data_IF_471572739013
#
_entry.id   IF_471572739013
#
_cell.length_a   1.000
_cell.length_b   1.000
_cell.length_c   1.000
_cell.angle_alpha   90.00
_cell.angle_beta   90.00
_cell.angle_gamma   90.00
#
_symmetry.space_group_name_H-M   'P 1'
#
loop_
_entity.id
_entity.type
_entity.pdbx_description
1 polymer ?
#
# COMPACT_ATOMS: atom_id res chain seq x y z
N UNK A 1 18.09 -16.03 0.08
CA UNK A 1 18.38 -14.60 0.70
C UNK A 1 19.58 -14.35 2.05
N UNK A 2 20.37 -13.78 1.89
CA UNK A 2 21.04 -14.36 3.36
C UNK A 2 21.42 -13.35 4.33
N UNK A 3 21.07 -13.43 5.19
CA UNK A 3 20.87 -12.30 6.19
C UNK A 3 22.36 -12.30 7.33
N UNK A 4 23.29 -11.33 7.65
CA UNK A 4 24.14 -11.25 8.53
C UNK A 4 23.58 -11.74 9.91
N UNK A 5 24.74 -12.56 10.63
CA UNK A 5 24.14 -13.17 12.02
C UNK A 5 23.41 -12.61 12.78
N UNK A 6 24.23 -10.83 12.80
CA UNK A 6 23.86 -9.87 13.70
C UNK A 6 22.46 -9.28 13.35
N UNK A 7 21.77 -9.26 12.47
CA UNK A 7 20.96 -8.79 11.56
C UNK A 7 19.92 -8.92 12.30
N UNK A 8 19.45 -9.89 12.83
CA UNK A 8 18.14 -10.06 13.86
C UNK A 8 18.58 -9.34 15.42
N UNK A 9 19.84 -9.14 15.18
CA UNK A 9 19.61 -8.35 17.01
C UNK A 9 19.21 -6.85 17.05
N UNK A 10 18.72 -6.38 18.17
CA UNK A 10 18.62 -5.02 18.06
C UNK A 10 19.12 -3.97 18.06
N UNK A 11 18.80 -2.92 17.46
CA UNK A 11 20.22 -1.95 17.18
C UNK A 11 19.29 -0.16 17.10
N UNK A 12 20.17 0.50 17.61
CA UNK A 12 19.85 1.65 17.39
C UNK A 12 20.64 2.87 16.26
N UNK A 13 19.40 3.30 15.38
CA UNK A 13 19.91 3.86 14.42
C UNK A 13 19.10 5.30 14.07
N UNK A 14 19.54 6.31 13.95
CA UNK A 14 19.33 7.70 13.73
C UNK A 14 18.33 8.23 15.31
N UNK A 15 19.24 7.65 16.80
CA UNK A 15 18.61 7.67 17.59
C UNK A 15 17.24 7.12 18.23
N UNK A 16 16.93 6.36 17.00
CA UNK A 16 15.66 5.32 17.14
C UNK A 16 16.62 4.13 17.37
N UNK A 17 15.51 3.06 18.86
CA UNK A 17 16.33 1.41 19.24
C UNK A 17 14.95 0.75 18.18
N UNK A 18 15.30 -0.11 17.46
CA UNK A 18 14.75 -1.18 16.54
C UNK A 18 14.75 -2.27 17.21
N UNK A 19 13.79 -3.16 17.41
CA UNK A 19 13.38 -4.25 18.54
C UNK A 19 13.97 -5.46 17.38
N UNK A 20 14.68 -6.69 18.37
CA UNK A 20 14.90 -7.85 17.72
C UNK A 20 13.83 -8.24 16.84
N UNK A 21 12.73 -8.29 17.48
CA UNK A 21 11.49 -8.54 16.63
C UNK A 21 11.25 -7.88 15.25
N UNK A 22 11.15 -6.45 15.40
CA UNK A 22 11.30 -5.02 14.31
C UNK A 22 12.15 -5.91 12.94
N UNK A 23 13.10 -6.07 13.31
CA UNK A 23 14.25 -6.57 12.55
C UNK A 23 14.08 -8.14 11.43
N UNK A 24 13.57 -8.88 12.53
CA UNK A 24 12.44 -10.40 11.68
C UNK A 24 11.41 -10.20 10.86
N UNK A 25 10.44 -8.77 11.43
CA UNK A 25 9.32 -8.54 10.57
C UNK A 25 9.66 -7.91 9.29
N UNK A 26 10.60 -7.15 9.13
CA UNK A 26 11.49 -6.73 8.02
C UNK A 26 11.91 -7.80 7.53
N UNK A 27 12.71 -8.68 7.94
CA UNK A 27 13.26 -9.72 7.25
C UNK A 27 11.88 -10.56 6.43
N UNK A 28 10.80 -11.12 7.15
CA UNK A 28 9.59 -11.74 6.68
C UNK A 28 8.96 -10.81 5.48
N UNK A 29 9.18 -9.50 5.75
CA UNK A 29 8.72 -8.88 4.80
C UNK A 29 9.23 -9.06 3.29
N UNK A 30 10.71 -8.99 3.44
CA UNK A 30 11.49 -8.77 2.54
C UNK A 30 10.90 -10.27 1.86
N UNK A 31 11.17 -11.19 2.75
CA UNK A 31 10.45 -12.67 2.06
C UNK A 31 8.97 -12.66 0.31
N UNK A 32 8.12 -11.78 1.33
CA UNK A 32 6.72 -11.30 0.68
C UNK A 32 7.31 -10.02 -0.55
N UNK A 33 8.08 -9.53 -0.01
CA UNK A 33 8.25 -8.59 -1.63
C UNK A 33 9.47 -9.39 -2.63
N UNK A 34 9.77 -10.62 -2.32
CA UNK A 34 10.67 -10.86 -3.13
C UNK A 34 9.34 -12.15 -4.06
N UNK A 35 9.03 -12.65 -3.31
CA UNK A 35 7.82 -13.69 -4.01
C UNK A 35 6.84 -12.09 -5.13
N UNK A 36 6.24 -11.30 -4.66
CA UNK A 36 5.61 -10.31 -5.50
C UNK A 36 6.72 -10.22 -6.71
N UNK A 37 7.71 -9.82 -6.44
CA UNK A 37 8.87 -9.31 -7.66
C UNK A 37 9.39 -10.53 -8.21
N UNK A 38 9.04 -11.53 -7.79
CA UNK A 38 9.31 -13.12 -8.47
C UNK A 38 8.06 -12.87 -9.69
N UNK A 39 6.71 -12.77 -9.10
CA UNK A 39 5.44 -12.90 -9.85
C UNK A 39 5.80 -11.59 -10.95
N UNK A 40 6.00 -10.34 -10.68
CA UNK A 40 6.46 -9.85 -11.53
C UNK A 40 7.38 -9.57 -12.44
N UNK A 41 8.16 -10.30 -11.99
CA UNK A 41 9.20 -10.46 -13.45
C UNK A 41 8.58 -11.34 -14.39
N UNK A 42 7.96 -12.24 -14.04
CA UNK A 42 8.23 -13.56 -14.58
C UNK A 42 6.60 -13.40 -15.66
N UNK A 43 6.21 -11.93 -15.01
CA UNK A 43 4.82 -11.59 -16.11
C UNK A 43 5.36 -10.33 -16.96
N UNK A 44 6.79 -9.82 -16.70
CA UNK A 44 7.02 -8.60 -16.99
C UNK A 44 6.45 -7.27 -16.78
N UNK A 45 5.89 -7.58 -15.45
CA UNK A 45 4.95 -6.45 -14.73
C UNK A 45 5.76 -5.12 -14.00
N UNK A 46 5.74 -4.39 -14.49
CA UNK A 46 6.43 -2.79 -13.66
C UNK A 46 6.31 -2.45 -12.23
N UNK A 47 6.77 -2.89 -11.34
CA UNK A 47 6.76 -2.73 -9.72
C UNK A 47 7.75 -1.37 -9.34
N UNK A 48 7.45 -0.76 -8.49
CA UNK A 48 8.41 0.36 -8.16
C UNK A 48 8.03 0.41 -6.17
N UNK A 49 8.84 0.81 -5.88
CA UNK A 49 9.28 1.48 -4.71
C UNK A 49 9.04 2.43 -4.12
N UNK A 50 7.96 2.89 -3.28
CA UNK A 50 6.98 4.64 -3.37
C UNK A 50 7.24 4.96 -1.76
N UNK A 51 6.83 5.99 -1.38
CA UNK A 51 6.47 6.40 -0.12
C UNK A 51 8.22 6.08 0.50
N UNK A 52 7.36 5.50 2.27
CA UNK A 52 8.81 5.17 2.95
C UNK A 52 10.03 4.47 2.42
N UNK A 53 9.56 3.32 1.83
CA UNK A 53 10.24 2.40 1.37
C UNK A 53 11.41 3.04 0.10
N UNK A 54 10.49 3.50 -0.65
CA UNK A 54 11.59 4.54 -1.79
C UNK A 54 12.70 5.93 -0.88
N UNK A 55 12.20 6.24 0.50
CA UNK A 55 13.06 6.95 0.90
C UNK A 55 14.23 6.60 1.67
N UNK A 56 13.66 5.22 2.27
CA UNK A 56 14.44 4.32 2.74
C UNK A 56 15.53 3.58 1.97
N UNK A 57 15.37 3.11 0.82
CA UNK A 57 16.27 2.92 -0.43
C UNK A 57 17.09 3.86 -0.45
N UNK A 58 16.57 5.02 -0.85
CA UNK A 58 17.83 6.14 -1.21
C UNK A 58 18.66 7.15 -0.05
N UNK A 59 17.86 7.27 0.67
CA UNK A 59 19.02 7.39 2.06
C UNK A 59 19.28 6.61 2.85
N UNK A 60 19.02 5.45 3.37
CA UNK A 60 19.30 4.68 4.24
C UNK A 60 19.89 3.26 3.64
N UNK A 61 19.37 3.09 2.68
CA UNK A 61 20.01 1.55 1.51
C UNK A 61 19.62 0.47 2.08
N UNK A 62 17.84 0.57 2.97
CA UNK A 62 17.47 0.17 3.86
C UNK A 62 16.10 0.54 4.43
N UNK A 63 15.65 -0.19 5.50
CA UNK A 63 14.20 1.18 6.08
C UNK A 63 14.67 2.10 6.83
N UNK A 64 13.54 2.65 7.11
CA UNK A 64 13.59 3.90 7.87
C UNK A 64 13.46 3.64 8.96
N UNK A 65 14.27 4.16 10.10
CA UNK A 65 14.45 3.05 11.36
C UNK A 65 12.97 2.93 12.23
N UNK A 66 11.93 4.02 12.11
CA UNK A 66 10.83 4.19 12.76
C UNK A 66 9.99 4.01 11.56
N UNK A 67 9.75 3.00 10.77
CA UNK A 67 9.35 2.88 9.49
C UNK A 67 8.70 1.18 9.96
N UNK A 68 7.58 0.49 9.76
CA UNK A 68 7.87 -1.17 9.77
C UNK A 68 6.77 -1.60 8.77
N UNK A 69 6.71 -1.22 7.05
CA UNK A 69 5.68 -1.63 5.87
C UNK A 69 6.85 -1.63 4.80
N UNK A 70 6.34 -1.84 4.07
CA UNK A 70 6.93 -2.07 2.61
C UNK A 70 6.12 -1.29 1.78
N UNK A 71 6.20 -0.32 1.19
CA UNK A 71 5.11 0.22 0.46
C UNK A 71 5.14 0.02 -1.04
N UNK A 72 5.11 -0.24 -1.63
CA UNK A 72 4.98 -0.54 -3.60
C UNK A 72 4.05 -0.07 -4.60
N UNK A 73 4.17 0.12 -5.80
CA UNK A 73 3.09 0.68 -6.51
C UNK A 73 3.44 0.21 -7.88
N UNK A 74 2.05 0.15 -8.76
CA UNK A 74 1.94 0.13 -10.00
C UNK A 74 1.52 0.85 -11.10
N UNK A 75 1.11 0.55 -11.80
CA UNK A 75 0.88 1.32 -12.85
C UNK A 75 -0.60 0.28 -12.83
N UNK A 76 -1.95 1.22 -12.83
CA UNK A 76 -3.17 0.82 -13.26
C UNK A 76 -3.22 -0.29 -14.34
N UNK A 77 -3.49 -0.54 -15.03
CA UNK A 77 -2.76 -1.90 -15.81
C UNK A 77 -1.68 -3.03 -15.38
N UNK A 78 -0.88 -3.11 -14.69
CA UNK A 78 0.21 -3.81 -14.02
C UNK A 78 -0.61 -4.14 -13.10
N UNK A 79 -1.06 -3.33 -11.66
CA UNK A 79 -1.77 -3.81 -10.87
C UNK A 79 -3.43 -4.69 -11.16
N UNK A 80 -3.62 -4.26 -12.01
CA UNK A 80 -5.28 -5.28 -12.31
C UNK A 80 -5.01 -6.26 -12.82
N UNK A 81 -3.46 -6.66 -13.74
CA UNK A 81 -2.81 -7.55 -14.18
C UNK A 81 -2.20 -8.66 -13.00
N UNK A 82 -1.71 -8.01 -12.30
CA UNK A 82 -1.33 -8.35 -10.92
C UNK A 82 -2.42 -9.09 -9.90
N UNK A 83 -3.89 -8.35 -10.18
CA UNK A 83 -4.53 -9.32 -9.48
C UNK A 83 -5.01 -10.41 -9.71
N UNK A 84 -5.51 -10.47 -11.10
CA UNK A 84 -5.51 -11.84 -11.75
C UNK A 84 -4.64 -12.92 -11.53
N UNK A 85 -3.18 -12.49 -10.86
CA UNK A 85 -2.20 -13.79 -10.83
C UNK A 85 -2.35 -13.76 -9.12
N UNK A 86 -3.63 -13.89 -8.54
CA UNK A 86 -3.15 -14.36 -6.78
C UNK A 86 -2.76 -15.90 -7.08
N UNK A 87 -3.58 -16.64 -8.08
CA UNK A 87 -3.72 -18.34 -8.06
C UNK A 87 -2.11 -18.66 -7.74
N UNK A 88 -1.06 -17.82 -8.88
CA UNK A 88 0.62 -17.90 -8.23
C UNK A 88 1.15 -17.72 -7.17
N UNK A 89 0.71 -16.86 -6.50
CA UNK A 89 1.05 -17.03 -4.84
C UNK A 89 1.30 -18.07 -4.53
N UNK A 90 2.56 -18.73 -3.30
CA UNK A 90 2.93 -19.93 -2.73
C UNK A 90 1.45 -20.08 -1.58
N UNK A 91 1.51 -21.21 -1.50
CA UNK A 91 0.67 -21.84 -0.20
C UNK A 91 0.45 -20.98 1.19
N UNK A 92 -0.52 -20.71 1.18
CA UNK A 92 -0.81 -19.67 2.78
C UNK A 92 -1.09 -17.94 1.92
N UNK A 93 0.02 -17.55 1.24
CA UNK A 93 -0.12 -16.27 0.97
C UNK A 93 -1.96 -15.66 0.45
N UNK A 94 -1.77 -15.04 0.59
CA UNK A 94 -2.91 -13.74 -0.03
C UNK A 94 -3.50 -12.61 -0.10
N UNK A 95 -3.64 -11.92 -1.06
CA UNK A 95 -4.56 -10.63 -0.99
C UNK A 95 -5.63 -10.54 -0.28
N UNK A 96 -5.26 -9.10 0.23
CA UNK A 96 -6.20 -8.44 0.94
C UNK A 96 -6.29 -7.27 0.59
N UNK A 97 -7.82 -7.21 0.11
CA UNK A 97 -8.42 -5.40 -0.85
C UNK A 97 -9.96 -5.52 -0.31
N UNK A 98 -10.51 -4.09 -0.99
CA UNK A 98 -11.61 -4.06 -1.00
C UNK A 98 -12.87 -4.92 -1.96
N UNK A 99 -11.83 -5.75 -2.88
CA UNK A 99 -12.62 -6.95 -4.01
C UNK A 99 -12.67 -7.84 -2.80
N UNK A 100 -11.91 -8.27 -2.17
CA UNK A 100 -11.41 -9.78 -1.19
C UNK A 100 -12.34 -10.03 0.00
N UNK A 101 -11.95 -8.77 0.64
CA UNK A 101 -12.22 -8.94 1.90
C UNK A 101 -13.06 -7.72 2.46
N UNK A 102 -14.51 -7.73 2.79
CA UNK A 102 -15.57 -6.89 2.97
C UNK A 102 -15.50 -5.86 3.99
N UNK A 103 -14.48 -6.20 4.98
CA UNK A 103 -13.97 -4.94 6.05
C UNK A 103 -12.78 -4.37 5.60
N UNK A 104 -12.14 -4.72 4.65
CA UNK A 104 -10.92 -4.01 4.49
C UNK A 104 -11.63 -2.57 3.57
N UNK A 105 -10.90 -1.54 3.65
CA UNK A 105 -11.45 -0.33 3.17
C UNK A 105 -10.29 0.61 2.39
N UNK A 106 -9.04 0.19 2.63
CA UNK A 106 -8.43 0.78 2.03
C UNK A 106 -8.18 0.20 0.12
N UNK A 107 -8.06 1.48 -0.56
CA UNK A 107 -7.99 1.31 -2.29
C UNK A 107 -6.61 0.99 -2.54
N UNK A 108 -6.24 -0.24 -2.03
CA UNK A 108 -4.71 -0.79 -2.22
C UNK A 108 -5.13 -2.07 -2.04
N UNK A 109 -3.77 -2.92 -2.81
CA UNK A 109 -3.65 -4.29 -2.39
C UNK A 109 -2.52 -4.48 -1.06
N UNK A 110 -2.87 -5.79 -0.19
CA UNK A 110 -1.78 -5.98 0.69
C UNK A 110 -1.38 -7.37 0.26
N UNK A 111 -0.47 -8.04 -0.34
CA UNK A 111 -0.39 -9.42 -0.17
C UNK A 111 0.52 -9.44 1.46
N UNK A 112 -0.39 -10.85 1.47
CA UNK A 112 0.46 -11.33 3.19
C UNK A 112 0.45 -12.74 3.01
N UNK A 113 1.67 -12.96 4.04
CA UNK A 113 2.38 -14.27 3.94
C UNK A 113 1.32 -15.43 4.07
N UNK A 114 0.54 -15.05 5.09
CA UNK A 114 -0.70 -16.15 6.05
C UNK A 114 -1.68 -14.95 6.23
N UNK A 115 -3.07 -15.91 6.70
CA UNK A 115 -4.14 -15.53 7.38
C UNK A 115 -4.53 -15.71 8.78
N UNK A 116 -3.37 -16.41 9.34
CA UNK A 116 -3.04 -16.06 10.47
C UNK A 116 -2.07 -16.17 11.29
N UNK A 117 -1.87 -15.78 12.39
CA UNK A 117 -0.35 -16.06 13.17
C UNK A 117 0.14 -17.21 13.39
N UNK A 118 1.34 -18.04 13.14
CA UNK A 118 1.37 -19.37 13.23
C UNK A 118 3.01 -19.19 13.75
N UNK A 119 3.09 -20.27 15.38
CA UNK A 119 4.41 -20.70 15.85
C UNK A 119 4.82 -21.55 14.96
N UNK A 120 4.43 -22.46 13.92
CA UNK A 120 4.72 -23.65 13.73
C UNK A 120 6.11 -23.20 13.18
N UNK A 121 6.96 -24.55 13.47
CA UNK A 121 8.47 -24.55 13.44
C UNK A 121 9.06 -24.38 11.91
N UNK A 122 8.50 -24.33 10.81
CA UNK A 122 8.49 -24.09 9.22
C UNK A 122 8.41 -22.90 9.25
N UNK A 123 6.90 -22.30 9.37
CA UNK A 123 6.80 -21.20 9.42
C UNK A 123 7.92 -20.10 9.88
N UNK A 124 8.49 -20.32 11.24
CA UNK A 124 9.06 -19.41 11.84
C UNK A 124 10.81 -19.57 10.99
N UNK A 125 10.92 -20.99 10.55
CA UNK A 125 12.30 -21.15 9.80
C UNK A 125 12.18 -19.87 8.26
N UNK A 126 11.00 -20.13 7.83
CA UNK A 126 10.31 -19.27 6.76
C UNK A 126 10.61 -18.13 6.70
N UNK A 127 10.23 -17.51 8.06
CA UNK A 127 9.90 -16.14 7.88
C UNK A 127 10.91 -15.16 8.92
N UNK A 128 12.00 -15.86 9.42
CA UNK A 128 13.04 -15.57 10.14
C UNK A 128 12.97 -15.36 11.85
N UNK A 129 11.69 -16.26 12.01
CA UNK A 129 11.53 -16.57 13.40
C UNK A 129 10.28 -15.49 13.83
N UNK A 130 9.71 -14.66 13.00
CA UNK A 130 8.43 -13.86 12.75
C UNK A 130 7.03 -14.64 12.88
N UNK A 131 6.03 -14.45 13.84
CA UNK A 131 5.10 -15.25 13.88
C UNK A 131 4.10 -14.79 13.12
N UNK A 132 4.27 -13.19 13.06
CA UNK A 132 2.87 -12.54 12.85
C UNK A 132 2.89 -12.90 10.97
N UNK A 133 1.39 -12.37 10.80
CA UNK A 133 0.99 -12.01 9.70
C UNK A 133 1.96 -10.86 9.10
N UNK A 134 2.06 -11.19 8.30
CA UNK A 134 3.22 -9.92 7.69
C UNK A 134 2.89 -9.41 6.09
N UNK A 135 3.05 -8.47 5.82
CA UNK A 135 2.37 -8.15 3.98
C UNK A 135 3.56 -7.07 3.73
N UNK A 136 3.10 -7.07 2.31
CA UNK A 136 3.61 -5.91 1.88
C UNK A 136 2.53 -5.06 0.66
N UNK A 137 2.37 -3.66 0.97
CA UNK A 137 1.16 -2.89 0.37
C UNK A 137 1.51 -2.71 -0.98
N UNK A 138 0.78 -2.64 -1.88
CA UNK A 138 0.59 -2.21 -3.54
C UNK A 138 -0.42 -1.47 -3.97
N UNK A 139 0.16 0.07 -4.16
CA UNK A 139 -0.70 0.90 -4.33
C UNK A 139 -0.85 1.28 -5.91
N UNK A 140 -1.74 1.24 -6.40
CA UNK A 140 -2.12 2.07 -7.84
C UNK A 140 -1.54 3.33 -8.02
N UNK A 141 -1.08 3.37 -9.35
CA UNK A 141 -0.83 4.68 -9.52
C UNK A 141 -1.16 5.09 -10.73
N UNK A 142 -1.82 6.46 -11.02
CA UNK A 142 -3.18 6.37 -11.61
C UNK A 142 -3.04 7.67 -13.01
N UNK A 143 -3.43 7.73 -13.96
CA UNK A 143 -3.00 8.49 -15.18
C UNK A 143 -3.86 9.67 -14.73
N UNK A 144 -3.62 11.26 -15.35
CA UNK A 144 -4.44 12.43 -15.06
C UNK A 144 -4.67 13.13 -16.46
N UNK A 145 -5.70 12.94 -16.55
CA UNK A 145 -6.47 13.35 -18.31
C UNK A 145 -5.58 14.80 -18.37
N UNK A 146 -5.27 15.00 -19.55
CA UNK A 146 -4.20 16.44 -19.89
C UNK A 146 -5.49 16.85 -20.68
N UNK A 147 -6.66 16.64 -20.54
CA UNK A 147 -7.88 17.86 -20.65
C UNK A 147 -7.82 18.25 -19.03
N UNK A 148 -8.26 19.72 -18.94
CA UNK A 148 -8.42 20.66 -17.68
C UNK A 148 -9.49 20.03 -16.84
N UNK A 149 -10.92 19.96 -18.24
CA UNK A 149 -12.14 19.85 -17.45
C UNK A 149 -12.50 18.52 -17.23
N UNK A 150 -11.93 17.41 -17.60
CA UNK A 150 -11.89 15.95 -17.57
C UNK A 150 -11.61 15.72 -16.22
N UNK A 151 -10.06 16.37 -15.82
CA UNK A 151 -9.34 15.49 -15.09
C UNK A 151 -10.46 16.67 -13.69
N UNK A 152 -10.85 17.86 -13.73
CA UNK A 152 -11.59 18.41 -12.94
C UNK A 152 -13.03 17.82 -12.24
N UNK A 153 -13.56 17.31 -13.60
CA UNK A 153 -14.52 16.30 -13.27
C UNK A 153 -14.33 15.37 -12.79
N UNK A 154 -13.40 14.23 -13.40
CA UNK A 154 -13.08 13.30 -12.07
C UNK A 154 -12.60 13.63 -10.53
N UNK A 155 -11.55 14.43 -10.93
CA UNK A 155 -11.82 15.15 -9.30
C UNK A 155 -12.59 15.35 -8.34
N UNK A 156 -13.76 16.25 -8.86
CA UNK A 156 -15.30 16.34 -8.02
C UNK A 156 -15.90 14.97 -7.97
N UNK A 157 -15.83 14.06 -9.15
CA UNK A 157 -16.43 12.92 -8.64
C UNK A 157 -16.02 11.86 -7.73
N UNK A 158 -14.89 11.97 -7.27
CA UNK A 158 -13.68 11.51 -6.28
C UNK A 158 -14.41 11.75 -5.13
N UNK A 159 -14.54 12.96 -4.94
CA UNK A 159 -14.29 13.76 -3.98
C UNK A 159 -15.62 13.88 -3.34
N UNK A 160 -16.96 13.39 -4.31
CA UNK A 160 -18.41 13.03 -4.13
C UNK A 160 -18.35 11.87 -3.56
N UNK A 161 -17.76 10.60 -4.03
CA UNK A 161 -18.02 9.34 -4.09
C UNK A 161 -17.55 8.62 -2.57
N UNK A 162 -16.11 9.49 -2.40
CA UNK A 162 -15.35 9.30 -1.31
C UNK A 162 -15.73 10.03 -0.07
N UNK A 163 -16.44 11.19 -0.19
CA UNK A 163 -17.50 11.71 1.05
C UNK A 163 -17.94 10.96 1.27
N UNK A 164 -19.21 10.38 0.27
CA UNK A 164 -20.20 9.70 0.27
C UNK A 164 -19.94 7.96 1.55
N UNK A 165 -18.52 7.72 0.82
CA UNK A 165 -17.83 6.57 1.43
C UNK A 165 -17.99 6.34 3.10
N UNK A 166 -17.08 7.94 3.67
CA UNK A 166 -16.71 8.19 4.59
C UNK A 166 -17.57 8.89 5.88
N UNK A 167 -19.07 9.08 5.16
CA UNK A 167 -20.07 9.10 6.19
C UNK A 167 -21.59 8.18 6.13
N UNK A 168 -21.49 7.29 4.65
CA UNK A 168 -22.77 6.67 4.88
C UNK A 168 -22.95 5.93 5.47
N UNK A 169 -22.39 5.59 6.81
CA UNK A 169 -22.08 4.88 7.92
C UNK A 169 -22.55 5.65 9.59
N UNK A 170 -22.38 6.77 9.45
CA UNK A 170 -22.11 7.93 10.46
C UNK A 170 -23.70 8.39 10.59
N UNK A 171 -23.75 9.29 11.79
CA UNK A 171 -25.05 9.39 11.97
C UNK A 171 -24.95 11.22 11.49
N UNK A 172 -24.18 11.64 11.07
CA UNK A 172 -24.28 13.08 10.43
C UNK A 172 -25.03 13.14 9.43
N UNK A 173 -25.60 12.26 8.32
CA UNK A 173 -26.17 12.28 7.27
C UNK A 173 -27.49 11.69 8.05
N UNK A 174 -28.78 12.66 7.59
CA UNK A 174 -29.81 11.41 7.48
C UNK A 174 -30.06 10.22 6.54
N UNK A 175 -30.91 9.35 6.75
CA UNK A 175 -31.26 8.10 6.41
C UNK A 175 -31.73 8.37 4.75
N UNK A 176 -32.72 9.63 4.60
CA UNK A 176 -33.30 9.96 3.02
C UNK A 176 -32.31 10.86 2.50
N UNK A 177 -31.18 11.57 3.19
CA UNK A 177 -30.17 12.35 2.72
C UNK A 177 -29.52 11.83 1.87
N UNK A 178 -29.11 10.32 2.41
CA UNK A 178 -27.91 9.52 1.92
C UNK A 178 -28.81 8.56 1.10
N UNK A 179 -29.65 8.31 0.69
CA UNK A 179 -30.35 7.23 -0.10
C UNK A 179 -30.51 8.27 -1.14
N UNK A 180 -31.09 9.90 -1.50
CA UNK A 180 -30.75 10.88 -2.48
C UNK A 180 -29.28 10.80 -2.48
N UNK A 181 -28.28 10.86 -2.05
CA UNK A 181 -26.80 11.25 -2.08
C UNK A 181 -26.42 9.91 -3.37
N UNK A 182 -26.78 8.73 -2.51
CA UNK A 182 -26.91 7.45 -3.28
C UNK A 182 -27.19 7.79 -4.85
N UNK A 183 -28.25 7.91 -4.60
CA UNK A 183 -28.82 7.92 -6.46
C UNK A 183 -28.42 8.77 -7.03
N UNK A 184 -28.02 9.99 -6.79
CA UNK A 184 -26.94 11.08 -7.21
C UNK A 184 -25.52 10.51 -7.76
N UNK A 185 -24.99 9.61 -6.92
CA UNK A 185 -23.75 9.11 -7.65
C UNK A 185 -23.90 7.80 -8.85
N UNK A 186 -25.17 7.03 -8.59
CA UNK A 186 -25.36 6.15 -9.49
C UNK A 186 -26.03 6.66 -10.71
N UNK A 187 -27.07 7.98 -11.12
CA UNK A 187 -27.03 8.65 -11.76
C UNK A 187 -25.79 9.36 -12.61
N UNK A 188 -24.78 9.94 -11.99
CA UNK A 188 -23.61 10.70 -12.28
C UNK A 188 -22.66 9.50 -12.90
N UNK A 189 -22.73 8.52 -12.15
CA UNK A 189 -21.23 7.65 -12.70
C UNK A 189 -22.16 5.99 -13.50
N UNK A 190 -23.63 6.16 -13.69
CA UNK A 190 -24.36 5.37 -15.09
C UNK A 190 -24.19 4.13 -14.10
N UNK A 191 -24.29 3.69 -12.81
CA UNK A 191 -23.53 2.75 -12.16
C UNK A 191 -25.14 2.08 -11.17
N UNK A 192 -25.62 0.94 -10.63
CA UNK A 192 -26.29 0.76 -9.58
C UNK A 192 -25.50 0.17 -8.50
N UNK A 193 -26.20 1.04 -7.14
CA UNK A 193 -25.59 -0.20 -5.76
C UNK A 193 -26.93 -0.97 -5.26
N UNK A 194 -26.65 -1.74 -5.07
CA UNK A 194 -27.06 -2.70 -4.10
C UNK A 194 -27.05 -3.10 -2.98
N UNK A 195 -28.59 -2.05 -2.14
CA UNK A 195 -28.88 -1.56 -0.94
C UNK A 195 -28.77 -2.92 -0.17
N UNK A 196 -28.90 -4.13 -0.24
CA UNK A 196 -28.66 -5.54 0.21
C UNK A 196 -27.28 -5.38 0.74
N UNK A 197 -26.45 -4.85 0.00
CA UNK A 197 -24.99 -5.12 0.67
C UNK A 197 -24.32 -3.83 1.39
N UNK A 198 -23.32 -3.99 1.70
CA UNK A 198 -22.92 -2.70 2.65
C UNK A 198 -22.30 -1.25 1.43
N UNK A 199 -23.23 -0.70 1.46
CA UNK A 199 -23.46 0.80 0.41
C UNK A 199 -21.78 1.56 0.44
N UNK A 200 -21.29 1.24 2.11
CA UNK A 200 -19.71 2.01 1.72
C UNK A 200 -18.62 1.27 0.83
N UNK A 201 -18.60 -0.04 0.77
CA UNK A 201 -17.97 -0.90 0.52
C UNK A 201 -18.07 -0.83 -1.32
N UNK A 202 -19.39 -0.75 -1.60
CA UNK A 202 -19.53 -0.43 -3.25
C UNK A 202 -18.85 1.16 -3.70
N UNK A 203 -19.20 2.29 -3.02
CA UNK A 203 -19.01 3.51 -2.86
C UNK A 203 -17.41 3.05 -3.33
N UNK A 204 -16.68 2.46 -2.21
CA UNK A 204 -14.89 2.50 -1.91
C UNK A 204 -14.20 1.84 -3.67
N UNK A 205 -15.37 0.20 -3.69
CA UNK A 205 -14.95 0.18 -5.61
C UNK A 205 -15.14 0.56 -6.33
N UNK A 206 -16.53 1.79 -6.31
CA UNK A 206 -16.36 2.56 -7.54
C UNK A 206 -15.52 3.71 -7.63
N UNK A 207 -14.76 4.35 -6.35
CA UNK A 207 -14.20 5.11 -5.88
C UNK A 207 -12.81 4.62 -7.15
N UNK A 208 -12.33 3.25 -6.46
CA UNK A 208 -11.55 3.04 -7.03
C UNK A 208 -11.24 2.59 -8.39
N UNK A 209 -12.34 1.77 -9.38
CA UNK A 209 -12.40 2.52 -10.67
C UNK A 209 -12.23 3.58 -11.43
N UNK A 210 -12.54 4.39 -10.57
CA UNK A 210 -12.66 6.15 -10.97
C UNK A 210 -11.35 6.47 -10.88
N UNK A 211 -10.47 6.17 -10.15
CA UNK A 211 -9.09 6.54 -9.93
C UNK A 211 -8.58 6.42 -11.30
N UNK A 212 -8.90 4.66 -12.00
CA UNK A 212 -7.95 4.25 -13.01
C UNK A 212 -8.88 4.39 -14.44
N UNK A 213 -9.55 5.61 -14.60
CA UNK A 213 -10.24 5.91 -15.45
C UNK A 213 -9.26 6.17 -16.85
N UNK A 214 -8.31 7.19 -16.41
CA UNK A 214 -7.62 7.41 -17.70
C UNK A 214 -6.20 6.47 -18.07
N UNK A 215 -6.03 6.21 -19.20
CA UNK A 215 -5.26 5.89 -20.19
C UNK A 215 -3.65 6.29 -19.61
N UNK A 216 -2.68 5.87 -20.41
CA UNK A 216 -1.32 6.45 -20.45
C UNK A 216 -1.05 7.41 -21.52
N UNK A 217 -2.03 6.77 -22.68
CA UNK A 217 -1.98 7.54 -24.08
C UNK A 217 -2.76 8.75 -23.48
N UNK A 218 -4.13 9.00 -22.81
CA UNK A 218 -4.36 10.27 -22.56
C UNK A 218 -4.02 11.53 -21.87
N UNK A 219 -2.51 10.81 -21.04
CA UNK A 219 -2.25 11.95 -20.22
C UNK A 219 -0.71 11.76 -20.11
N UNK A 220 -0.21 12.56 -19.50
CA UNK A 220 1.35 13.33 -19.75
C UNK A 220 1.51 13.11 -17.53
N UNK A 221 0.87 13.14 -17.00
CA UNK A 221 1.06 12.71 -15.97
C UNK A 221 0.47 11.84 -15.26
N UNK A 222 0.90 10.95 -13.88
CA UNK A 222 0.99 10.02 -12.82
C UNK A 222 0.66 11.27 -11.05
N UNK A 223 -0.02 9.86 -10.77
CA UNK A 223 -0.48 10.15 -9.49
C UNK A 223 -0.93 8.78 -8.91
N UNK A 224 -0.74 8.93 -7.18
CA UNK A 224 -1.80 8.06 -6.52
C UNK A 224 -2.83 9.30 -6.44
N UNK A 225 -3.73 8.56 -6.70
CA UNK A 225 -5.58 9.55 -6.96
C UNK A 225 -5.63 9.44 -5.43
N UNK A 226 -5.84 9.12 -4.03
CA UNK A 226 -6.09 9.15 -2.93
C UNK A 226 -5.27 10.08 -2.39
N UNK A 227 -3.99 10.23 -2.59
CA UNK A 227 -3.33 11.10 -1.79
C UNK A 227 -3.59 12.79 -2.28
N UNK A 228 -3.87 12.62 -3.87
CA UNK A 228 -4.08 13.65 -4.61
C UNK A 228 -5.24 14.75 -4.39
N UNK A 229 -6.49 13.48 -3.65
CA UNK A 229 -8.13 13.97 -3.64
C UNK A 229 -7.69 15.08 -2.42
N UNK A 230 -6.68 14.58 -1.29
CA UNK A 230 -6.26 15.69 -0.08
C UNK A 230 -5.11 16.71 -0.76
N UNK A 231 -4.39 16.20 -1.45
CA UNK A 231 -3.07 17.14 -2.02
C UNK A 231 -3.29 17.17 -2.82
N UNK A 232 -3.76 18.00 -3.64
CA UNK A 232 -3.90 18.19 -5.30
C UNK A 232 -2.76 18.74 -6.48
N UNK A 233 -1.95 19.20 -5.57
CA UNK A 233 -0.15 19.02 -6.14
C UNK A 233 0.63 17.67 -6.45
N UNK A 234 -0.15 16.73 -5.60
CA UNK A 234 0.48 15.76 -5.63
C UNK A 234 0.35 14.86 -6.98
N UNK A 235 1.25 15.34 -8.12
CA UNK A 235 1.08 14.88 -9.15
C UNK A 235 2.84 15.12 -10.46
N UNK A 236 2.99 14.13 -11.19
CA UNK A 236 4.09 13.74 -11.08
C UNK A 236 3.95 13.67 -13.20
N UNK A 237 5.17 14.35 -13.81
CA UNK A 237 5.47 14.05 -14.96
C UNK A 237 5.43 12.21 -15.38
N UNK A 238 4.45 11.48 -16.07
CA UNK A 238 4.72 10.00 -16.20
C UNK A 238 5.98 9.11 -16.88
N UNK A 239 6.89 10.06 -17.30
CA UNK A 239 8.40 9.75 -17.01
C UNK A 239 9.02 8.96 -15.80
N UNK A 240 8.76 9.97 -14.68
CA UNK A 240 9.29 9.55 -13.33
C UNK A 240 8.65 8.06 -13.02
N UNK A 241 8.10 7.80 -13.73
CA UNK A 241 7.82 6.03 -13.77
C UNK A 241 7.91 5.62 -14.81
N UNK A 242 8.65 5.87 -15.62
CA UNK A 242 8.92 5.28 -16.55
C UNK A 242 9.56 3.79 -16.77
N UNK A 243 10.75 3.41 -16.30
CA UNK A 243 11.48 2.34 -15.81
C UNK A 243 12.03 2.84 -14.49
N UNK A 244 12.42 1.48 -13.79
CA UNK A 244 12.95 1.32 -12.65
C UNK A 244 14.41 1.00 -12.51
N UNK A 245 14.94 1.52 -11.15
CA UNK A 245 16.70 0.74 -10.93
C UNK A 245 16.39 0.51 -9.73
N UNK A 246 17.23 -1.18 -9.64
CA UNK A 246 18.00 -1.72 -8.51
C UNK A 246 18.18 -0.76 -7.90
N UNK A 247 18.24 -0.82 -6.40
CA UNK A 247 18.55 0.26 -5.40
C UNK A 247 18.98 -1.05 -4.33
N UNK A 248 20.33 -0.94 -3.47
CA UNK A 248 20.17 -1.51 -2.26
C UNK A 248 19.26 -1.39 -1.13
N UNK A 249 18.64 -2.46 -0.76
CA UNK A 249 17.51 -2.32 0.17
C UNK A 249 17.88 -3.69 1.58
N UNK A 250 18.64 -3.25 2.50
CA UNK A 250 18.92 -3.84 3.48
C UNK A 250 19.77 -5.07 2.83
N UNK A 251 19.48 -6.45 2.69
CA UNK A 251 19.84 -7.85 1.81
C UNK A 251 19.40 -7.77 0.90
N UNK A 252 18.78 -7.22 -0.06
CA UNK A 252 18.29 -7.18 -1.28
C UNK A 252 18.36 -5.92 -2.03
N UNK A 253 17.24 -6.19 -3.67
CA UNK A 253 17.71 -4.80 -3.52
C UNK A 253 15.90 -4.38 -3.85
N UNK A 254 15.41 -3.18 -4.13
CA UNK A 254 14.22 -2.30 -4.82
C UNK A 254 14.22 -1.78 -5.56
N UNK A 255 12.87 -2.08 -6.59
CA UNK A 255 13.33 -1.16 -7.58
C UNK A 255 12.52 -0.18 -7.69
N UNK A 256 13.39 0.58 -7.78
CA UNK A 256 12.62 2.57 -7.38
C UNK A 256 12.83 3.06 -8.68
N UNK A 257 11.62 3.73 -8.84
CA UNK A 257 11.82 4.75 -9.91
C UNK A 257 12.40 5.24 -11.04
N UNK A 258 12.92 5.52 -11.77
CA UNK A 258 14.17 6.50 -11.90
C UNK A 258 13.61 8.16 -11.99
N UNK A 259 12.62 8.48 -11.39
CA UNK A 259 12.42 9.69 -11.49
C UNK A 259 12.37 10.22 -9.96
N UNK A 260 12.50 9.48 -9.17
CA UNK A 260 12.81 9.04 -7.67
C UNK A 260 12.60 10.55 -6.64
N UNK A 261 13.86 11.10 -7.00
CA UNK A 261 14.04 12.99 -7.21
C UNK A 261 13.39 13.39 -6.81
N UNK A 262 12.17 13.26 -7.96
CA UNK A 262 11.15 14.19 -8.34
C UNK A 262 10.16 13.65 -7.17
N UNK A 263 9.90 12.60 -7.03
CA UNK A 263 8.49 11.59 -6.07
C UNK A 263 9.07 12.23 -4.48
N UNK A 264 10.34 12.11 -4.51
CA UNK A 264 10.56 12.34 -2.79
C UNK A 264 10.93 13.62 -2.67
N UNK A 265 10.80 14.62 -3.45
CA UNK A 265 10.50 16.14 -3.47
C UNK A 265 9.28 16.91 -2.87
N UNK A 266 8.68 15.99 -3.51
CA UNK A 266 7.62 16.30 -3.72
C UNK A 266 6.20 15.75 -2.43
N UNK A 267 6.89 14.33 -2.13
CA UNK A 267 6.63 13.67 -0.90
C UNK A 267 7.10 14.85 0.40
N UNK A 268 7.78 14.56 0.75
CA UNK A 268 8.87 15.21 1.80
C UNK A 268 9.57 16.30 1.85
N UNK A 269 9.55 16.90 0.59
CA UNK A 269 10.83 18.69 0.34
C UNK A 269 11.75 18.00 -0.22
N UNK A 270 12.20 19.34 0.16
CA UNK A 270 13.36 19.68 -0.63
C UNK A 270 15.29 18.83 0.29
N UNK A 271 14.95 19.14 1.55
CA UNK A 271 15.33 18.27 2.46
C UNK A 271 15.03 16.53 3.01
N UNK A 272 14.55 15.89 2.14
CA UNK A 272 13.86 14.66 1.85
C UNK A 272 15.44 13.83 2.89
N UNK A 273 16.58 13.52 2.16
CA UNK A 273 17.68 13.28 2.93
C UNK A 273 18.05 13.88 4.34
N UNK A 274 17.30 14.62 5.09
CA UNK A 274 17.68 15.12 6.49
C UNK A 274 16.82 13.67 6.99
N UNK A 275 17.36 13.08 7.95
CA UNK A 275 16.77 12.40 8.90
C UNK A 275 15.69 13.02 9.63
N UNK A 276 14.71 12.78 9.67
CA UNK A 276 13.63 13.44 10.88
C UNK A 276 12.70 12.54 11.22
N UNK A 277 12.89 12.34 12.29
CA UNK A 277 11.44 11.49 13.04
C UNK A 277 10.31 12.45 13.30
N UNK A 278 9.33 12.04 12.16
CA UNK A 278 7.84 12.27 12.01
C UNK A 278 6.98 10.93 12.07
N UNK A 279 6.41 10.27 13.12
CA UNK A 279 5.76 9.06 13.29
C UNK A 279 5.04 9.08 11.72
N UNK A 280 5.12 7.81 11.21
CA UNK A 280 4.06 7.62 10.33
C UNK A 280 2.61 7.91 10.38
N UNK A 281 1.59 7.63 9.35
CA UNK A 281 0.67 7.53 9.58
C UNK A 281 0.08 6.91 10.32
N UNK A 282 0.41 5.44 10.24
CA UNK A 282 -0.38 3.70 11.22
C UNK A 282 0.73 3.94 12.52
N UNK A 283 0.02 3.05 13.57
CA UNK A 283 0.85 2.69 14.72
C UNK A 283 1.90 1.86 14.27
N UNK A 284 2.89 2.09 15.11
CA UNK A 284 4.34 1.03 15.10
C UNK A 284 4.33 0.69 16.54
N UNK A 285 5.06 -0.87 16.13
CA UNK A 285 5.03 -1.52 15.12
C UNK A 285 3.57 -1.72 14.52
N UNK A 286 3.24 -2.71 13.32
CA UNK A 286 1.95 -2.57 13.00
C UNK A 286 2.16 -4.49 13.23
N UNK A 287 2.77 -5.24 13.72
CA UNK A 287 2.36 -6.50 14.65
C UNK A 287 1.92 -6.30 16.12
N UNK A 288 1.93 -5.08 16.81
CA UNK A 288 1.36 -5.13 18.05
C UNK A 288 0.25 -4.94 18.39
N UNK A 289 -0.97 -5.10 17.64
CA UNK A 289 -2.26 -5.69 17.45
C UNK A 289 -2.07 -7.54 17.36
N UNK A 290 -1.19 -8.22 17.14
CA UNK A 290 -1.22 -9.74 16.88
C UNK A 290 -0.81 -10.07 17.78
N UNK A 291 0.45 -9.48 18.45
CA UNK A 291 0.96 -9.91 19.69
C UNK A 291 0.26 -9.59 21.16
N UNK A 292 -0.96 -8.62 21.24
CA UNK A 292 -2.37 -8.88 22.10
C UNK A 292 -3.11 -9.83 21.89
N UNK A 293 -3.42 -10.27 21.13
CA UNK A 293 -4.12 -11.08 20.45
C UNK A 293 -3.41 -12.58 20.93
N UNK A 294 -1.96 -12.73 20.82
CA UNK A 294 -1.79 -13.64 21.26
C UNK A 294 -1.66 -13.66 22.84
N UNK A 295 -0.81 -12.93 23.60
CA UNK A 295 -1.38 -12.54 25.04
C UNK A 295 -2.86 -12.82 25.41
N UNK A 296 -3.65 -12.63 24.92
CA UNK A 296 -5.28 -12.52 25.38
C UNK A 296 -5.12 -14.62 25.12
N UNK A 297 -5.12 -14.75 24.29
CA UNK A 297 -4.94 -16.18 24.05
C UNK A 297 -4.16 -17.17 24.56
N UNK A 298 -3.02 -16.92 24.68
CA UNK A 298 -2.07 -18.27 25.60
C UNK A 298 -1.38 -17.48 27.44
N UNK A 299 -2.24 -16.25 27.34
CA UNK A 299 -1.36 -15.54 28.83
C UNK A 299 0.26 -15.08 28.68
N UNK A 300 1.00 -15.54 27.42
CA UNK A 300 2.11 -14.71 27.58
C UNK A 300 2.63 -14.89 25.83
N UNK A 301 3.64 -14.02 25.68
CA UNK A 301 4.20 -13.84 24.14
C UNK A 301 5.39 -15.00 24.01
N UNK A 302 5.02 -16.29 23.43
CA UNK A 302 6.43 -17.00 23.07
C UNK A 302 7.60 -16.04 22.43
N UNK A 303 8.73 -16.58 22.96
CA UNK A 303 9.49 -15.55 23.23
C UNK A 303 10.56 -15.87 21.93
#
# INVERSE_FOLDING_TARGET
MEFPENYFEGEERDGFYISSMMKKAWAAQIEVMEVVKGICKKHNLQLFADYGTMLGAVRHKGFIPWDDDIDLVMKRKDYEKFLTLADELPPKYRIINIYTEPEYTEMLTRVVNNTEISFDPEHLRQFHGCPYVVGVDIFPIDFISSNPQEDEMLSNLLMIVLGQAETIDTDMVSREEREWLVSQIEELCCTTIDRTKPIRRQLLMLGDKLCGMFSEEEANEITAMIKRTRRPKYRMDKSCYAYSIDMPFENTTVPVPVGYETSLRINYGANYMTPINKRASHDYPFYKAQEQIVKEKLGFVPV
#
